data_IF_160487169116
#
_entry.id   IF_160487169116
#
_cell.length_a   1.000
_cell.length_b   1.000
_cell.length_c   1.000
_cell.angle_alpha   90.00
_cell.angle_beta   90.00
_cell.angle_gamma   90.00
#
_symmetry.space_group_name_H-M   'P 1'
#
loop_
_entity.id
_entity.type
_entity.pdbx_description
1 polymer ?
#
# COMPACT_ATOMS: atom_id res chain seq x y z
N UNK A 1 9.14 -20.81 4.63
CA UNK A 1 7.63 -21.50 4.92
C UNK A 1 7.37 -20.60 5.92
N UNK A 2 6.76 -19.61 6.03
CA UNK A 2 6.26 -19.09 7.20
C UNK A 2 5.57 -20.04 8.20
N UNK A 3 5.60 -19.53 9.55
CA UNK A 3 5.51 -20.42 10.52
C UNK A 3 3.93 -20.60 10.15
N UNK A 4 3.10 -21.59 10.12
CA UNK A 4 1.69 -21.22 10.29
C UNK A 4 1.17 -22.82 11.29
N UNK A 5 1.28 -21.95 12.34
CA UNK A 5 -0.07 -22.35 13.54
C UNK A 5 -1.76 -22.12 13.65
N UNK A 6 -1.86 -22.15 14.33
CA UNK A 6 -3.19 -22.39 14.07
C UNK A 6 -3.74 -20.33 15.04
N UNK A 7 -2.13 -19.34 15.42
CA UNK A 7 -2.57 -18.53 15.78
C UNK A 7 -2.29 -17.36 14.40
N UNK A 8 -1.26 -17.77 13.83
CA UNK A 8 -1.21 -17.45 12.69
C UNK A 8 -1.05 -17.65 11.03
N UNK A 9 -2.41 -17.35 10.82
CA UNK A 9 -3.12 -17.75 9.69
C UNK A 9 -2.94 -17.05 8.41
N UNK A 10 -1.78 -17.02 8.02
CA UNK A 10 -1.46 -15.75 6.71
C UNK A 10 -2.30 -16.68 5.28
N UNK A 11 -3.16 -15.75 5.29
CA UNK A 11 -4.54 -15.93 3.78
C UNK A 11 -4.47 -15.40 3.07
N UNK A 12 -3.74 -13.89 3.22
CA UNK A 12 -3.47 -13.09 1.98
C UNK A 12 -2.53 -12.35 1.83
N UNK A 13 -2.64 -11.21 0.41
CA UNK A 13 -1.33 -10.10 0.41
C UNK A 13 -1.98 -9.16 1.15
N UNK A 14 -1.37 -7.64 1.38
CA UNK A 14 0.38 -7.29 0.94
C UNK A 14 0.97 -7.91 1.73
N UNK A 15 2.15 -8.50 1.34
CA UNK A 15 2.90 -9.29 1.78
C UNK A 15 4.56 -7.99 1.61
N UNK A 16 4.93 -7.73 2.95
CA UNK A 16 6.42 -7.11 2.85
C UNK A 16 7.15 -7.49 3.10
N UNK A 17 8.46 -7.25 2.48
CA UNK A 17 9.35 -8.16 2.99
C UNK A 17 11.12 -7.22 3.16
N UNK A 18 11.54 -6.86 3.97
CA UNK A 18 12.61 -6.50 4.26
C UNK A 18 13.72 -7.38 4.29
N UNK A 19 14.88 -6.71 5.28
CA UNK A 19 16.26 -7.35 5.04
C UNK A 19 16.16 -8.71 6.29
N UNK A 20 15.11 -7.78 7.59
CA UNK A 20 15.14 -8.99 8.50
C UNK A 20 13.82 -9.39 8.73
N UNK A 21 12.48 -8.93 8.10
CA UNK A 21 11.06 -8.71 8.76
C UNK A 21 10.48 -9.45 7.57
N UNK A 22 9.27 -10.18 7.29
CA UNK A 22 8.44 -10.39 6.80
C UNK A 22 6.57 -10.33 7.74
N UNK A 23 6.32 -8.60 6.89
CA UNK A 23 5.23 -8.62 7.21
C UNK A 23 3.64 -8.82 6.47
N UNK A 24 2.42 -9.19 6.93
CA UNK A 24 1.55 -9.48 6.38
C UNK A 24 0.04 -9.23 6.89
N UNK A 25 -1.03 -8.85 6.70
CA UNK A 25 -2.11 -9.29 7.19
C UNK A 25 -2.78 -10.24 7.34
N UNK A 26 -3.40 -10.40 8.64
CA UNK A 26 -3.80 -12.04 8.85
C UNK A 26 -5.74 -11.57 8.04
N UNK A 27 -5.97 -12.33 7.59
CA UNK A 27 -7.49 -12.66 6.42
C UNK A 27 -8.05 -11.52 6.81
N UNK A 28 -9.32 -11.94 7.12
CA UNK A 28 -10.45 -10.50 7.22
C UNK A 28 -10.43 -9.94 8.39
N UNK A 29 -9.35 -10.13 9.56
CA UNK A 29 -9.28 -9.73 10.67
C UNK A 29 -9.08 -8.18 11.01
N UNK A 30 -7.95 -7.95 10.19
CA UNK A 30 -7.47 -6.68 10.48
C UNK A 30 -6.02 -6.96 11.03
N UNK A 31 -5.60 -8.05 11.11
CA UNK A 31 -4.33 -8.26 11.86
C UNK A 31 -2.77 -8.03 11.25
N UNK A 32 -2.15 -7.55 12.13
CA UNK A 32 -0.52 -7.34 11.23
C UNK A 32 0.18 -8.66 11.93
N UNK A 33 0.38 -9.44 11.07
CA UNK A 33 1.25 -10.66 11.41
C UNK A 33 2.78 -10.41 11.40
N UNK A 34 4.06 -10.45 11.71
CA UNK A 34 5.49 -10.26 12.30
C UNK A 34 5.61 -11.30 12.17
N UNK A 35 7.01 -11.56 10.75
CA UNK A 35 7.54 -12.40 10.84
C UNK A 35 9.25 -12.39 10.78
N UNK A 36 10.61 -13.19 11.56
CA UNK A 36 11.73 -13.01 10.65
C UNK A 36 12.36 -13.12 9.72
N UNK A 37 13.06 -13.16 9.04
CA UNK A 37 13.53 -13.67 7.58
C UNK A 37 13.10 -15.21 7.48
N UNK A 38 13.79 -15.85 8.54
CA UNK A 38 13.39 -17.20 8.99
C UNK A 38 12.11 -17.64 8.59
N UNK A 39 10.91 -16.68 8.48
CA UNK A 39 9.69 -17.23 8.21
C UNK A 39 9.06 -17.44 10.18
N UNK A 40 9.81 -17.81 11.31
CA UNK A 40 9.49 -17.56 12.33
C UNK A 40 8.83 -16.61 13.12
N UNK A 41 7.56 -16.96 13.65
CA UNK A 41 6.52 -15.65 13.92
C UNK A 41 7.35 -15.19 15.16
N UNK A 42 7.02 -13.60 15.37
CA UNK A 42 7.77 -12.75 16.06
C UNK A 42 5.97 -11.92 16.66
N UNK A 43 5.75 -11.18 16.30
CA UNK A 43 4.40 -10.67 16.99
C UNK A 43 3.06 -10.68 15.88
N UNK A 44 1.87 -10.10 16.60
CA UNK A 44 0.68 -9.59 15.83
C UNK A 44 -0.16 -8.63 16.91
N UNK A 45 -0.54 -7.74 16.36
CA UNK A 45 -1.63 -6.78 16.75
C UNK A 45 -2.46 -6.52 15.58
N UNK A 46 -3.77 -5.71 16.03
CA UNK A 46 -4.69 -4.88 15.56
C UNK A 46 -5.30 -3.88 16.48
N UNK A 47 -5.45 -3.30 15.62
CA UNK A 47 -5.83 -1.72 15.41
C UNK A 47 -7.02 -1.69 15.14
N UNK A 48 -8.16 -2.96 14.12
CA UNK A 48 -9.22 -2.59 13.67
C UNK A 48 -10.46 -2.41 14.19
N UNK A 49 -10.52 -1.09 13.91
CA UNK A 49 -12.27 -0.55 14.37
C UNK A 49 -12.51 0.79 14.08
N UNK A 50 -13.23 1.46 14.76
CA UNK A 50 -13.68 2.64 14.14
C UNK A 50 -13.60 4.16 15.32
N UNK A 51 -12.64 3.34 16.57
CA UNK A 51 -12.02 4.47 16.96
C UNK A 51 -10.86 5.42 17.06
N UNK A 52 -10.03 5.97 17.69
CA UNK A 52 -9.12 7.34 17.00
C UNK A 52 -8.18 5.60 17.43
N UNK A 53 -6.85 6.55 16.22
CA UNK A 53 -6.06 5.28 15.83
C UNK A 53 -6.44 4.16 15.40
N UNK A 54 -7.24 4.13 14.80
CA UNK A 54 -8.09 2.36 14.53
C UNK A 54 -8.12 2.52 12.60
N UNK A 55 -7.86 1.94 12.06
CA UNK A 55 -8.01 1.73 10.66
C UNK A 55 -8.90 0.34 10.40
N UNK A 56 -9.89 0.76 9.46
CA UNK A 56 -11.54 -0.01 9.02
C UNK A 56 -10.56 -0.57 7.99
N UNK A 57 -9.99 -0.54 7.36
CA UNK A 57 -9.14 -1.06 5.92
C UNK A 57 -7.48 -1.63 5.48
N UNK A 58 -6.67 -2.00 5.76
CA UNK A 58 -5.18 -1.96 5.48
C UNK A 58 -5.49 -2.38 3.78
N UNK A 59 -5.15 -1.05 3.11
CA UNK A 59 -4.71 -1.40 1.87
C UNK A 59 -3.49 -1.21 1.37
N UNK A 60 -2.31 -0.19 1.85
CA UNK A 60 -1.33 -0.49 2.16
C UNK A 60 -0.42 -0.74 3.51
N UNK A 61 0.26 -1.60 3.25
CA UNK A 61 1.33 -1.80 4.39
C UNK A 61 3.19 -1.81 4.27
N UNK A 62 3.14 -0.95 5.08
CA UNK A 62 5.11 -0.69 4.49
C UNK A 62 5.57 -0.93 6.02
N UNK A 63 7.12 -1.31 6.14
CA UNK A 63 7.98 -1.22 7.11
C UNK A 63 9.25 -0.35 6.88
N UNK A 64 9.38 0.25 7.71
CA UNK A 64 10.94 1.23 7.97
C UNK A 64 10.97 0.53 9.06
N UNK A 65 12.12 -0.28 8.48
CA UNK A 65 13.50 -1.31 9.85
C UNK A 65 14.23 -0.05 10.79
N UNK A 66 14.83 1.00 9.90
CA UNK A 66 15.74 1.95 10.65
C UNK A 66 14.84 2.55 11.31
N UNK A 67 13.86 3.13 11.18
CA UNK A 67 12.73 3.91 11.97
C UNK A 67 12.01 2.65 13.59
N UNK A 68 12.01 1.64 12.95
CA UNK A 68 11.06 0.38 13.73
C UNK A 68 9.62 1.17 13.51
N UNK A 69 9.32 1.59 12.10
CA UNK A 69 7.83 1.59 12.08
C UNK A 69 7.15 0.81 10.73
N UNK A 70 5.76 0.48 11.10
CA UNK A 70 5.04 0.32 10.28
C UNK A 70 3.79 1.22 10.05
N UNK A 71 3.77 1.07 9.08
CA UNK A 71 3.23 2.20 8.02
C UNK A 71 1.73 1.57 8.02
N UNK A 72 0.74 1.87 8.07
CA UNK A 72 -0.64 1.33 7.99
C UNK A 72 -1.87 2.63 7.07
N UNK A 73 -1.73 1.79 5.85
CA UNK A 73 -2.61 2.95 5.16
C UNK A 73 -3.87 2.58 4.82
N UNK A 74 -4.86 3.75 5.10
CA UNK A 74 -6.42 3.09 4.76
C UNK A 74 -7.06 3.75 4.03
N UNK A 75 -7.42 3.92 2.91
CA UNK A 75 -7.54 4.62 1.53
C UNK A 75 -9.23 4.91 1.97
N UNK A 76 -9.58 4.27 2.48
CA UNK A 76 -11.34 4.95 2.84
C UNK A 76 -11.56 6.22 3.91
N UNK A 77 -10.13 5.95 5.32
CA UNK A 77 -10.03 7.04 6.18
C UNK A 77 -9.17 8.06 5.31
N UNK A 78 -8.24 7.98 4.37
CA UNK A 78 -7.60 8.94 3.70
C UNK A 78 -6.28 9.05 4.61
N UNK A 79 -6.18 7.85 5.35
CA UNK A 79 -4.50 8.65 6.47
C UNK A 79 -3.76 6.96 6.28
N UNK A 80 -2.54 7.71 6.82
CA UNK A 80 -1.87 6.66 7.07
C UNK A 80 -1.25 6.86 8.74
N UNK A 81 -1.78 5.46 9.06
CA UNK A 81 -1.26 5.53 10.82
C UNK A 81 -0.20 4.26 11.26
N UNK A 82 0.75 4.99 11.74
CA UNK A 82 1.95 4.56 12.15
C UNK A 82 1.81 3.89 13.56
N UNK A 83 2.50 2.52 13.93
CA UNK A 83 3.07 1.79 14.64
C UNK A 83 4.32 1.57 14.96
N UNK A 84 4.79 1.37 15.87
CA UNK A 84 6.23 0.03 15.79
C UNK A 84 5.87 -1.44 15.84
N UNK A 85 6.76 -1.80 16.06
CA UNK A 85 6.84 -3.52 16.01
C UNK A 85 6.29 -4.22 16.79
N UNK A 86 6.08 -3.34 17.83
CA UNK A 86 5.11 -4.12 18.71
C UNK A 86 3.46 -3.92 19.14
N UNK A 87 3.16 -3.08 17.66
CA UNK A 87 2.02 -2.53 17.72
C UNK A 87 1.67 -1.11 18.53
N UNK A 88 2.14 -0.37 19.34
CA UNK A 88 1.97 0.52 19.57
C UNK A 88 1.64 1.99 18.84
N UNK A 89 0.95 2.87 19.06
CA UNK A 89 0.86 3.91 18.04
C UNK A 89 1.18 4.96 18.66
N UNK A 90 2.13 5.37 17.43
CA UNK A 90 2.99 6.47 17.06
C UNK A 90 2.38 7.69 16.74
N UNK A 91 1.86 7.97 15.61
CA UNK A 91 1.35 9.11 14.88
C UNK A 91 0.45 8.71 13.86
N UNK A 92 -0.84 9.38 13.86
CA UNK A 92 -1.30 9.58 12.19
C UNK A 92 -1.59 11.04 10.92
N UNK A 93 -1.35 10.61 10.32
CA UNK A 93 -1.55 11.89 9.39
C UNK A 93 -2.24 11.31 8.19
N UNK A 94 -3.05 12.50 7.24
CA UNK A 94 -3.52 12.12 5.84
C UNK A 94 -2.88 12.43 4.98
N UNK A 95 -3.53 11.16 3.92
CA UNK A 95 -2.67 10.73 2.66
C UNK A 95 -3.59 11.01 1.43
N UNK A 96 -4.53 12.06 1.75
CA UNK A 96 -5.19 12.23 0.55
C UNK A 96 -5.99 11.11 -0.44
N UNK A 97 -5.76 11.51 -1.42
CA UNK A 97 -6.41 10.03 -2.48
C UNK A 97 -5.30 9.25 -2.66
N UNK A 98 -4.06 9.44 -2.16
CA UNK A 98 -3.50 8.11 -2.29
C UNK A 98 -3.64 6.99 -2.64
N UNK A 99 -3.10 5.97 -3.69
CA UNK A 99 -3.77 4.77 -3.68
C UNK A 99 -2.80 3.56 -3.70
N UNK A 100 -1.30 3.95 -4.55
CA UNK A 100 -0.44 3.19 -4.29
C UNK A 100 0.78 3.57 -3.45
N UNK A 101 1.34 3.02 -2.55
CA UNK A 101 2.33 3.71 -1.56
C UNK A 101 3.35 3.07 -1.94
N UNK A 102 4.80 3.00 -2.08
CA UNK A 102 6.33 2.72 -2.12
C UNK A 102 7.04 2.85 -1.06
N UNK A 103 7.68 2.43 -0.39
CA UNK A 103 9.06 2.64 0.03
C UNK A 103 9.75 3.40 -0.97
N UNK A 104 10.59 4.69 -1.04
CA UNK A 104 11.75 5.39 -2.01
C UNK A 104 12.83 5.65 -1.12
N UNK A 105 12.60 6.21 0.36
CA UNK A 105 13.92 6.19 0.86
C UNK A 105 13.86 6.64 2.54
N UNK A 106 14.72 7.13 3.00
CA UNK A 106 14.55 7.33 4.50
C UNK A 106 14.01 8.01 5.09
N UNK A 107 13.25 9.15 4.10
CA UNK A 107 12.55 10.27 4.52
C UNK A 107 11.20 10.15 3.83
N UNK A 108 10.84 9.92 2.60
CA UNK A 108 9.44 9.88 1.72
C UNK A 108 9.00 8.35 1.36
N UNK A 109 8.34 8.76 0.73
CA UNK A 109 7.27 7.38 0.15
C UNK A 109 7.19 7.82 -1.44
N UNK A 110 6.76 7.33 -2.13
CA UNK A 110 6.51 7.51 -3.43
C UNK A 110 5.15 7.03 -3.73
N UNK A 111 4.11 7.99 -3.73
CA UNK A 111 2.74 7.53 -4.43
C UNK A 111 2.50 7.90 -5.45
N UNK A 112 2.20 7.08 -5.95
CA UNK A 112 0.70 7.17 -6.98
C UNK A 112 -0.36 7.35 -7.18
N UNK A 113 -0.80 8.55 -7.63
CA UNK A 113 -2.29 8.90 -7.86
C UNK A 113 -3.30 8.57 -9.06
N UNK A 114 -3.89 7.57 -8.78
CA UNK A 114 -5.22 7.31 -10.17
C UNK A 114 -5.46 8.60 -10.40
N UNK A 115 -5.74 9.02 -11.35
CA UNK A 115 -6.57 10.13 -12.10
C UNK A 115 -8.04 9.41 -12.18
N UNK A 116 -8.74 9.97 -11.14
CA UNK A 116 -10.66 9.52 -11.13
C UNK A 116 -11.12 10.34 -12.15
N UNK A 117 -11.22 11.36 -12.34
CA UNK A 117 -11.56 12.36 -13.42
C UNK A 117 -11.14 12.50 -14.92
N UNK A 118 -11.65 11.45 -15.39
CA UNK A 118 -11.57 11.97 -16.95
C UNK A 118 -12.12 13.20 -17.76
N UNK A 119 -12.46 14.05 -16.90
CA UNK A 119 -13.64 15.33 -17.26
C UNK A 119 -12.68 16.46 -16.72
N UNK A 120 -11.54 16.67 -16.34
CA UNK A 120 -10.70 17.75 -16.35
C UNK A 120 -9.35 17.62 -17.07
N UNK A 121 -9.45 18.87 -18.00
CA UNK A 121 -8.20 18.79 -18.61
C UNK A 121 -6.52 19.28 -17.48
N UNK A 122 -6.69 19.45 -16.21
CA UNK A 122 -5.81 19.06 -15.21
C UNK A 122 -5.47 17.71 -15.05
N UNK A 123 -3.69 17.32 -15.06
CA UNK A 123 -3.14 16.47 -15.11
C UNK A 123 -2.70 16.64 -14.04
N UNK A 124 -3.56 15.99 -12.63
CA UNK A 124 -3.14 15.54 -11.48
C UNK A 124 -1.59 14.81 -11.48
N UNK A 125 -0.31 15.00 -10.97
CA UNK A 125 0.86 14.56 -10.78
C UNK A 125 0.53 13.30 -10.87
N UNK A 126 0.79 12.13 -12.03
CA UNK A 126 0.68 10.71 -11.48
C UNK A 126 1.30 10.41 -9.99
N UNK A 127 2.82 10.79 -9.92
CA UNK A 127 3.73 10.65 -8.98
C UNK A 127 3.95 11.64 -8.05
N UNK A 128 4.07 11.87 -6.74
CA UNK A 128 4.21 12.12 -5.74
C UNK A 128 5.73 11.88 -4.45
N UNK A 129 6.33 12.43 -4.42
CA UNK A 129 7.00 12.57 -3.00
C UNK A 129 6.31 12.92 -1.90
N UNK A 130 6.21 12.34 -0.88
CA UNK A 130 5.08 12.48 0.29
C UNK A 130 6.46 11.88 1.83
N UNK A 131 6.55 13.08 2.62
CA UNK A 131 7.20 12.83 3.71
C UNK A 131 6.71 11.66 4.81
N UNK A 132 7.67 10.85 5.05
CA UNK A 132 6.91 9.75 6.12
C UNK A 132 6.81 10.28 7.71
N UNK A 133 7.02 11.53 7.55
CA UNK A 133 6.79 12.44 8.92
C UNK A 133 5.37 12.45 9.24
N UNK A 134 4.80 13.24 8.52
CA UNK A 134 3.77 14.59 8.18
C UNK A 134 2.97 14.05 7.29
N UNK A 135 3.25 13.25 6.12
CA UNK A 135 2.44 13.27 5.27
C UNK A 135 2.30 14.64 3.53
N UNK A 136 3.06 15.29 4.14
CA UNK A 136 3.24 16.39 3.08
C UNK A 136 3.90 15.87 2.18
N UNK A 137 3.59 16.70 0.85
CA UNK A 137 4.02 16.47 -0.59
C UNK A 137 5.51 17.25 -0.06
N UNK A 138 6.51 16.38 -0.84
CA UNK A 138 7.85 17.45 -0.50
C UNK A 138 8.19 17.48 -2.43
N UNK A 139 7.36 17.00 -3.25
CA UNK A 139 7.66 17.02 -4.57
C UNK A 139 6.95 16.36 -5.52
N UNK A 140 6.79 16.84 -6.81
CA UNK A 140 5.76 16.13 -7.66
C UNK A 140 6.42 16.27 -8.76
N UNK A 141 6.56 14.79 -9.47
CA UNK A 141 7.39 14.14 -10.36
C UNK A 141 5.99 14.47 -11.53
N UNK A 142 6.39 15.46 -12.61
CA UNK A 142 5.55 15.60 -14.04
C UNK A 142 6.38 14.19 -14.39
N UNK A 143 5.50 13.27 -15.10
CA UNK A 143 5.58 12.15 -15.82
C UNK A 143 5.16 12.95 -17.11
N UNK A 144 5.62 13.07 -18.67
CA UNK A 144 4.63 13.46 -19.51
C UNK A 144 4.64 12.01 -20.31
N UNK A 145 2.95 11.80 -19.97
CA UNK A 145 2.52 10.99 -20.69
C UNK A 145 1.66 11.59 -21.37
N UNK A 146 2.03 10.88 -23.03
CA UNK A 146 1.52 11.03 -23.95
C UNK A 146 -0.42 10.42 -24.07
N UNK A 147 -1.18 11.57 -23.73
CA UNK A 147 -2.09 11.33 -23.11
C UNK A 147 -3.10 10.40 -24.48
N UNK A 148 -2.36 10.20 -25.34
CA UNK A 148 -3.54 9.56 -26.27
C UNK A 148 -2.93 7.73 -26.89
N UNK A 149 -1.98 7.44 -25.66
CA UNK A 149 -2.13 5.92 -25.39
C UNK A 149 -2.40 5.32 -24.19
N UNK A 150 -3.59 4.77 -24.48
CA UNK A 150 -4.15 4.11 -23.11
C UNK A 150 -4.18 2.71 -23.62
N UNK A 151 -3.14 2.22 -22.62
CA UNK A 151 -2.97 0.60 -22.46
C UNK A 151 -4.18 -0.03 -21.85
N UNK A 152 -5.13 0.19 -22.06
CA UNK A 152 -6.51 -0.53 -21.62
C UNK A 152 -6.38 -2.05 -22.69
N UNK A 153 -6.11 -2.88 -22.04
CA UNK A 153 -5.97 -4.35 -22.17
C UNK A 153 -7.28 -4.79 -22.17
N UNK A 154 -8.73 -4.35 -22.85
CA UNK A 154 -9.93 -5.05 -22.85
C UNK A 154 -9.58 -6.31 -23.51
N UNK A 155 -10.00 -7.87 -22.87
CA UNK A 155 -9.77 -9.19 -23.06
C UNK A 155 -11.51 -9.00 -22.84
N UNK A 156 -12.16 -9.54 -24.07
CA UNK A 156 -13.53 -9.88 -24.01
C UNK A 156 -13.80 -11.62 -24.31
N UNK A 157 -14.00 -12.43 -22.78
CA UNK A 157 -14.32 -13.85 -23.16
C UNK A 157 -15.82 -14.06 -23.49
N UNK A 158 -16.26 -14.22 -24.43
CA UNK A 158 -17.93 -14.71 -24.44
C UNK A 158 -17.98 -16.65 -24.61
N UNK A 159 -18.07 -16.72 -23.49
CA UNK A 159 -18.79 -18.11 -23.34
C UNK A 159 -20.52 -18.36 -22.84
N UNK A 160 -21.06 -18.75 -23.82
CA UNK A 160 -22.77 -19.31 -23.52
C UNK A 160 -23.55 -18.24 -23.04
N UNK A 161 -23.22 -17.54 -24.07
CA UNK A 161 -23.99 -15.54 -23.60
C UNK A 161 -23.83 -15.03 -22.41
N UNK A 162 -22.37 -15.60 -21.85
CA UNK A 162 -22.15 -14.50 -20.68
C UNK A 162 -20.50 -13.83 -21.22
N UNK A 163 -20.44 -12.54 -21.10
CA UNK A 163 -19.14 -11.71 -21.58
C UNK A 163 -18.12 -11.07 -20.42
N UNK A 164 -17.56 -11.80 -20.43
CA UNK A 164 -16.35 -11.09 -19.18
C UNK A 164 -15.59 -10.13 -19.51
N UNK A 165 -15.42 -8.98 -19.29
CA UNK A 165 -14.29 -8.27 -19.69
C UNK A 165 -13.43 -7.65 -18.63
N UNK A 166 -12.28 -7.91 -19.03
CA UNK A 166 -10.83 -8.16 -17.90
C UNK A 166 -10.48 -6.67 -18.52
N UNK A 167 -10.36 -6.06 -17.78
CA UNK A 167 -9.49 -4.72 -17.70
C UNK A 167 -7.75 -4.34 -17.18
N UNK A 168 -7.01 -5.15 -17.72
CA UNK A 168 -5.85 -5.02 -17.45
C UNK A 168 -5.32 -3.37 -17.19
N UNK A 169 -5.10 -2.85 -16.19
CA UNK A 169 -4.19 -1.45 -16.03
C UNK A 169 -3.10 -2.02 -15.95
N UNK A 170 -1.96 -1.46 -16.85
CA UNK A 170 -0.72 -2.20 -16.45
C UNK A 170 -0.26 -0.23 -15.81
N UNK A 171 0.36 -0.46 -14.74
CA UNK A 171 1.03 0.45 -14.18
C UNK A 171 2.17 0.37 -14.53
N UNK A 172 3.27 1.46 -15.11
CA UNK A 172 4.32 1.61 -15.65
C UNK A 172 5.50 1.08 -14.28
N UNK A 173 6.26 0.48 -14.42
CA UNK A 173 7.57 -0.12 -13.40
C UNK A 173 8.33 0.38 -13.85
N UNK A 174 8.67 1.68 -13.31
CA UNK A 174 9.59 2.41 -13.03
C UNK A 174 10.91 1.55 -12.72
N UNK A 175 11.99 0.74 -13.27
CA UNK A 175 12.52 0.47 -12.62
C UNK A 175 13.79 1.64 -12.54
N UNK A 176 14.36 1.85 -10.96
CA UNK A 176 15.45 2.66 -11.16
C UNK A 176 16.51 1.65 -11.38
N UNK A 177 17.28 2.06 -12.44
CA UNK A 177 18.51 1.34 -12.18
C UNK A 177 19.87 2.04 -11.23
N UNK A 178 20.47 1.41 -10.63
CA UNK A 178 21.81 1.76 -10.11
C UNK A 178 22.86 2.63 -10.68
#
# INVERSE_FOLDING_TARGET
KLANDSNFLVRTRPLVCSDNYILTKGGNTGEILIFDKTGKAINRFSHAGNGPHEYNYITNLLLDEKRNEIYVHDVFLQKMLVYDMTGAFIREYTMGDARFIYGFDDACFLVYNTITNQASSDLKPYFTLVSKTDGKVLYTINVPFASDKKFNLEVTKSNNGESFTYTAMHLPIIRCSD
#
